data_IF_182156839733
#
_entry.id   IF_182156839733
#
_cell.length_a   1.000
_cell.length_b   1.000
_cell.length_c   1.000
_cell.angle_alpha   90.00
_cell.angle_beta   90.00
_cell.angle_gamma   90.00
#
_symmetry.space_group_name_H-M   'P 1'
#
loop_
_entity.id
_entity.type
_entity.pdbx_description
1 polymer ?
#
# COMPACT_ATOMS: atom_id res chain seq x y z
N UNK A 1 11.01 16.67 -5.92
CA UNK A 1 9.94 15.41 -5.25
C UNK A 1 9.40 14.86 -5.89
N UNK A 2 9.34 13.46 -5.88
CA UNK A 2 8.73 13.12 -6.29
C UNK A 2 7.43 12.09 -5.68
N UNK A 3 6.34 12.21 -6.49
CA UNK A 3 5.08 11.31 -5.81
C UNK A 3 4.89 9.91 -6.05
N UNK A 4 4.72 9.33 -4.95
CA UNK A 4 4.23 7.75 -5.68
C UNK A 4 2.92 7.59 -4.87
N UNK A 5 2.30 6.70 -5.59
CA UNK A 5 0.47 6.13 -4.95
C UNK A 5 0.51 4.68 -5.52
N UNK A 6 1.10 4.10 -4.00
CA UNK A 6 0.42 2.56 -4.30
C UNK A 6 -0.89 2.09 -3.62
N UNK A 7 -1.27 1.48 -4.63
CA UNK A 7 -2.56 0.52 -4.05
C UNK A 7 -1.75 -0.67 -3.63
N UNK A 8 -2.66 -0.93 -2.68
CA UNK A 8 -1.72 -3.11 -2.55
C UNK A 8 -3.34 -3.64 -2.09
N UNK A 9 -3.58 -4.46 -2.61
CA UNK A 9 -3.90 -6.04 -2.35
C UNK A 9 -3.38 -7.34 -1.61
N UNK A 10 -3.52 -7.26 -0.49
CA UNK A 10 -3.04 -7.81 0.60
C UNK A 10 -3.40 -9.41 0.11
N UNK A 11 -2.04 -10.23 0.56
CA UNK A 11 -2.25 -11.69 -0.08
C UNK A 11 -3.55 -12.39 1.30
N UNK A 12 -4.03 -13.76 0.85
CA UNK A 12 -4.86 -13.62 2.08
C UNK A 12 -4.70 -14.60 2.67
N UNK A 13 -3.24 -14.79 2.83
CA UNK A 13 -2.35 -15.60 3.79
C UNK A 13 -2.19 -15.02 4.72
N UNK A 14 -1.70 -13.49 4.87
CA UNK A 14 -1.43 -12.64 5.63
C UNK A 14 -2.48 -12.05 6.46
N UNK A 15 -2.62 -12.55 8.05
CA UNK A 15 -3.29 -11.46 8.88
C UNK A 15 -3.60 -9.80 8.91
N UNK A 16 -4.46 -9.15 9.06
CA UNK A 16 -4.91 -8.05 9.28
C UNK A 16 -3.61 -7.28 10.49
N UNK A 17 -3.45 -7.53 11.20
CA UNK A 17 -2.40 -6.94 12.67
C UNK A 17 -0.68 -7.07 11.23
N UNK A 18 -0.53 -8.38 11.43
CA UNK A 18 0.70 -8.49 10.49
C UNK A 18 1.07 -7.29 9.30
N UNK A 19 0.06 -7.44 8.26
CA UNK A 19 -0.41 -6.19 6.92
C UNK A 19 0.26 -5.06 7.64
N UNK A 20 -0.65 -4.48 9.00
CA UNK A 20 -0.83 -3.30 9.38
C UNK A 20 0.40 -3.16 9.77
N UNK A 21 1.32 -3.75 10.61
CA UNK A 21 2.59 -3.78 11.52
C UNK A 21 3.46 -3.33 9.78
N UNK A 22 3.45 -4.35 8.98
CA UNK A 22 4.32 -3.98 7.61
C UNK A 22 3.93 -2.76 7.52
N UNK A 23 2.51 -2.46 7.04
CA UNK A 23 2.44 -1.69 6.58
C UNK A 23 3.65 -0.14 7.54
N UNK A 24 3.42 0.54 8.34
CA UNK A 24 3.00 0.89 9.37
C UNK A 24 4.76 0.92 10.35
N UNK A 25 5.44 -0.12 10.37
CA UNK A 25 6.78 -0.33 10.91
C UNK A 25 7.71 -0.85 10.12
N UNK A 26 7.49 -1.45 9.26
CA UNK A 26 8.63 -2.02 8.41
C UNK A 26 8.97 -1.57 6.95
N UNK A 27 7.77 -1.13 6.72
CA UNK A 27 7.93 -0.10 5.47
C UNK A 27 9.01 1.26 5.31
N UNK A 28 8.59 2.10 6.56
CA UNK A 28 9.01 3.38 6.33
C UNK A 28 10.90 2.91 6.82
N UNK A 29 10.71 1.98 8.21
CA UNK A 29 12.12 1.76 8.49
C UNK A 29 12.68 1.35 7.49
N UNK A 30 12.39 0.54 6.29
CA UNK A 30 13.13 0.14 5.06
C UNK A 30 13.43 1.25 3.96
N UNK A 31 12.62 2.11 4.10
CA UNK A 31 12.85 3.28 3.03
C UNK A 31 13.31 4.66 3.77
N UNK A 32 13.69 4.92 4.59
CA UNK A 32 13.71 6.02 5.60
C UNK A 32 15.14 6.89 4.89
N UNK A 33 15.68 6.32 4.12
CA UNK A 33 16.76 7.45 3.89
C UNK A 33 16.43 8.19 2.78
N UNK A 34 15.42 7.41 1.98
CA UNK A 34 14.44 7.93 0.71
C UNK A 34 13.67 8.64 0.62
N UNK A 35 12.58 8.29 1.55
CA UNK A 35 11.17 9.18 2.14
C UNK A 35 11.65 10.21 2.95
N UNK A 36 10.57 11.48 2.22
CA UNK A 36 10.51 12.55 3.02
C UNK A 36 9.26 13.12 3.46
N UNK A 37 8.19 11.47 3.17
CA UNK A 37 6.70 11.24 3.60
C UNK A 37 6.63 10.73 3.58
N UNK A 38 5.61 9.75 4.69
CA UNK A 38 4.94 8.38 4.34
C UNK A 38 3.61 8.60 4.72
N UNK A 39 2.31 8.04 4.44
CA UNK A 39 0.98 8.30 4.13
C UNK A 39 0.52 7.15 4.46
N UNK A 40 -0.46 6.04 4.93
CA UNK A 40 -0.83 4.62 4.71
C UNK A 40 -2.63 5.45 5.08
N UNK A 41 -3.48 4.85 3.91
CA UNK A 41 -5.07 4.95 4.29
C UNK A 41 -5.22 3.21 4.00
N UNK A 42 -6.16 2.87 5.30
CA UNK A 42 -6.31 1.56 5.51
C UNK A 42 -8.31 1.72 5.11
N UNK A 43 -8.55 1.46 4.06
CA UNK A 43 -9.88 1.01 4.56
C UNK A 43 -11.02 0.81 5.91
N UNK A 44 -11.24 1.49 6.27
CA UNK A 44 -12.25 0.90 7.37
C UNK A 44 -13.11 -0.34 7.53
N UNK A 45 -13.39 -0.82 8.63
CA UNK A 45 -13.75 -1.96 8.28
C UNK A 45 -15.74 -1.66 8.10
N UNK A 46 -15.88 -0.73 8.01
CA UNK A 46 -17.32 -0.62 7.85
C UNK A 46 -18.12 -0.25 6.54
N UNK A 47 -16.49 0.01 6.08
CA UNK A 47 -17.03 0.39 4.14
C UNK A 47 -17.15 -1.00 3.86
N UNK A 48 -16.40 -1.54 4.07
CA UNK A 48 -16.91 -3.27 3.72
C UNK A 48 -18.21 -3.28 3.87
N UNK A 49 -19.11 -2.80 4.36
CA UNK A 49 -20.53 -3.33 5.02
C UNK A 49 -21.03 -2.06 4.05
N UNK A 50 -20.85 -1.42 2.70
CA UNK A 50 -21.19 -1.20 1.87
C UNK A 50 -21.43 -1.86 0.73
N UNK A 51 -20.22 -3.02 0.45
CA UNK A 51 -20.00 -3.89 -0.33
C UNK A 51 -21.71 -4.51 -0.77
N UNK A 52 -22.80 -4.78 -0.35
CA UNK A 52 -24.00 -4.92 -0.47
C UNK A 52 -24.14 -3.98 -1.57
N UNK A 53 -23.95 -2.51 -2.23
CA UNK A 53 -24.45 -2.00 -2.91
C UNK A 53 -23.07 -1.90 -4.02
N UNK A 54 -22.04 -2.76 -4.20
CA UNK A 54 -21.14 -2.89 -5.38
C UNK A 54 -21.60 -3.23 -6.44
N UNK A 55 -21.63 -2.81 -7.28
CA UNK A 55 -22.15 -3.19 -8.76
C UNK A 55 -20.77 -4.15 -8.75
N UNK A 56 -21.41 -5.07 -9.32
CA UNK A 56 -20.70 -6.27 -9.84
C UNK A 56 -19.63 -6.42 -10.83
N UNK A 57 -19.13 -5.35 -11.23
CA UNK A 57 -18.39 -5.08 -12.57
C UNK A 57 -17.10 -4.34 -11.61
N UNK A 58 -16.80 -4.15 -10.95
CA UNK A 58 -15.70 -3.35 -10.12
C UNK A 58 -14.74 -4.23 -9.47
N UNK A 59 -13.57 -3.90 -9.82
CA UNK A 59 -12.34 -4.94 -9.11
C UNK A 59 -12.44 -4.66 -7.57
N UNK A 60 -12.53 -5.49 -7.00
CA UNK A 60 -11.86 -5.53 -5.98
C UNK A 60 -11.09 -4.28 -5.27
N UNK A 61 -11.91 -3.50 -3.85
CA UNK A 61 -11.04 -2.40 -3.32
C UNK A 61 -9.94 -2.82 -2.80
N UNK A 62 -8.61 -2.43 -2.55
CA UNK A 62 -7.48 -2.05 -2.04
C UNK A 62 -7.30 -2.05 -0.56
N UNK A 63 -6.66 -3.14 -0.39
CA UNK A 63 -6.85 -3.40 1.28
C UNK A 63 -5.79 -1.85 1.93
N UNK A 64 -4.94 -1.60 0.78
CA UNK A 64 -4.15 0.21 1.32
C UNK A 64 -4.09 0.51 0.04
N UNK A 65 -3.70 2.11 0.46
CA UNK A 65 -3.44 2.51 -0.19
C UNK A 65 -1.96 3.70 0.02
N UNK A 66 -0.90 3.84 -0.36
CA UNK A 66 0.15 4.09 0.52
C UNK A 66 0.86 5.49 -0.31
N UNK A 67 0.70 6.40 0.01
CA UNK A 67 1.31 7.76 -0.32
C UNK A 67 2.95 7.90 -0.34
N UNK A 68 3.74 8.02 -1.00
CA UNK A 68 5.44 8.30 -0.79
C UNK A 68 5.39 9.22 -1.42
N UNK A 69 6.12 10.47 -0.62
CA UNK A 69 6.87 11.35 -1.20
C UNK A 69 8.60 11.22 -0.72
N UNK A 70 9.44 10.89 -2.43
CA UNK A 70 10.52 10.56 -2.08
C UNK A 70 11.92 11.66 -3.11
N UNK A 71 12.81 11.34 -2.64
CA UNK A 71 14.18 11.98 -3.04
C UNK A 71 14.31 12.28 -5.05
N UNK A 72 13.93 10.57 -5.42
CA UNK A 72 14.37 10.13 -6.61
C UNK A 72 13.93 9.11 -6.70
N UNK A 73 13.12 8.82 -7.95
CA UNK A 73 12.47 8.23 -8.14
C UNK A 73 13.08 6.43 -8.47
N UNK A 74 14.35 6.85 -9.68
CA UNK A 74 15.20 5.66 -9.79
C UNK A 74 16.21 5.60 -8.56
N UNK A 75 16.30 5.97 -7.39
CA UNK A 75 17.11 5.04 -6.25
C UNK A 75 15.64 4.36 -5.40
N UNK A 76 14.50 4.40 -5.39
CA UNK A 76 13.46 4.16 -4.90
C UNK A 76 12.84 2.52 -5.73
N UNK A 77 12.89 2.74 -6.42
CA UNK A 77 12.02 1.73 -7.20
C UNK A 77 12.03 0.61 -7.18
N UNK A 78 13.84 -0.12 -7.10
CA UNK A 78 14.38 -1.08 -6.33
C UNK A 78 13.83 -1.59 -5.13
N UNK A 79 13.67 -0.82 -4.33
CA UNK A 79 13.04 -0.90 -2.86
C UNK A 79 11.73 -0.91 -2.78
N UNK A 80 11.15 -0.46 -3.25
CA UNK A 80 9.70 -0.54 -3.88
C UNK A 80 8.79 -2.12 -4.16
N UNK A 81 9.98 -3.00 -4.20
CA UNK A 81 9.49 -4.26 -4.06
C UNK A 81 9.51 -5.73 -3.36
N UNK A 82 9.73 -4.35 -1.82
CA UNK A 82 9.13 -5.11 -0.93
C UNK A 82 8.08 -5.05 -0.10
N UNK A 83 7.10 -4.11 -1.30
CA UNK A 83 5.50 -4.31 -0.86
C UNK A 83 4.82 -5.68 -1.62
N UNK A 84 5.96 -6.16 -2.99
CA UNK A 84 5.62 -7.52 -3.27
C UNK A 84 5.27 -8.77 -2.50
N UNK A 85 6.43 -8.57 -1.43
CA UNK A 85 6.18 -9.63 -0.40
C UNK A 85 4.74 -9.79 0.16
N UNK A 86 4.10 -8.86 0.44
CA UNK A 86 2.94 -8.67 1.28
C UNK A 86 1.83 -8.19 0.44
N UNK A 87 1.53 -8.48 -0.67
CA UNK A 87 1.09 -8.18 -1.77
C UNK A 87 0.53 -9.29 -2.59
N UNK A 88 -1.10 -9.76 -3.31
CA UNK A 88 -0.94 -10.91 -4.06
C UNK A 88 -1.23 -9.44 -5.22
N UNK A 89 -1.29 -8.52 -5.45
CA UNK A 89 -1.51 -7.12 -6.47
C UNK A 89 -0.85 -6.15 -5.88
N UNK A 90 -0.44 -5.56 -6.63
CA UNK A 90 0.73 -4.04 -6.88
C UNK A 90 0.11 -2.97 -7.94
N UNK A 91 -0.46 -2.11 -7.64
CA UNK A 91 -0.35 -0.70 -8.77
C UNK A 91 0.59 0.91 -8.25
N UNK A 92 0.95 1.10 -8.76
CA UNK A 92 2.18 2.19 -8.57
C UNK A 92 1.32 3.37 -9.94
N UNK A 93 1.55 4.66 -9.00
CA UNK A 93 1.17 5.57 -9.93
C UNK A 93 2.33 6.94 -9.57
N UNK A 94 2.45 7.33 -10.38
CA UNK A 94 3.83 8.93 -10.45
C UNK A 94 3.21 9.94 -10.35
#
# INVERSE_FOLDING_TARGET
>A
MEKIVIQIWKNHEINDDDFKNFLLNEIPSNLKSDLTSYQVNLPDKDVSKASGLIQSSYPPSPNAIVFLKVKSLFHVEQKLKVFESHAEKLFSYI
#
